data_IF_468992407941
#
_entry.id   IF_468992407941
#
_cell.length_a   1.000
_cell.length_b   1.000
_cell.length_c   1.000
_cell.angle_alpha   90.00
_cell.angle_beta   90.00
_cell.angle_gamma   90.00
#
_symmetry.space_group_name_H-M   'P 1'
#
loop_
_entity.id
_entity.type
_entity.pdbx_description
1 polymer ?
#
# COMPACT_ATOMS: atom_id res chain seq x y z
N UNK A 1 -14.49 9.13 -19.02
CA UNK A 1 -13.89 9.41 -17.64
C UNK A 1 -12.92 9.99 -18.60
N UNK A 2 -12.12 10.89 -18.05
CA UNK A 2 -10.70 11.94 -18.45
C UNK A 2 -9.79 10.81 -17.64
N UNK A 3 -9.13 10.42 -18.19
CA UNK A 3 -8.15 8.92 -17.69
C UNK A 3 -6.88 10.43 -17.34
N UNK A 4 -6.69 10.27 -15.80
CA UNK A 4 -5.31 10.37 -14.92
C UNK A 4 -4.00 10.10 -16.13
N UNK A 5 -3.42 10.92 -17.32
CA UNK A 5 -2.61 10.79 -18.09
C UNK A 5 -1.38 11.28 -17.47
N UNK A 6 -0.96 12.36 -16.36
CA UNK A 6 0.01 12.79 -15.50
C UNK A 6 -0.06 12.02 -14.48
N UNK A 7 1.14 11.46 -14.03
CA UNK A 7 1.34 11.16 -11.86
C UNK A 7 2.49 11.60 -11.89
N UNK A 8 2.84 12.42 -10.90
CA UNK A 8 3.67 12.72 -10.33
C UNK A 8 4.17 11.80 -8.85
N UNK A 9 5.07 11.31 -8.18
CA UNK A 9 4.83 10.95 -6.84
C UNK A 9 5.88 12.00 -5.98
N UNK A 10 5.05 13.02 -5.62
CA UNK A 10 5.94 13.63 -4.15
C UNK A 10 6.49 13.11 -3.44
N UNK A 11 5.89 12.68 -2.63
CA UNK A 11 5.91 12.04 -0.93
C UNK A 11 5.57 10.24 -0.98
N UNK A 12 6.29 9.56 -0.49
CA UNK A 12 5.95 8.12 0.39
C UNK A 12 5.96 7.28 1.65
N UNK A 13 5.62 6.99 2.31
CA UNK A 13 5.26 6.50 3.01
C UNK A 13 4.97 5.06 3.53
N UNK A 14 5.59 3.90 4.18
CA UNK A 14 4.93 2.77 4.57
C UNK A 14 4.90 2.05 5.84
N UNK A 15 3.77 1.57 6.25
CA UNK A 15 4.32 1.21 7.60
C UNK A 15 3.31 -0.71 7.33
N UNK A 16 3.78 -0.76 8.59
CA UNK A 16 3.76 -2.57 8.55
C UNK A 16 2.61 -2.78 9.26
N UNK A 17 1.36 -3.59 9.20
CA UNK A 17 0.28 -3.73 9.65
C UNK A 17 0.03 -5.76 9.84
N UNK A 18 0.53 -5.97 11.02
CA UNK A 18 0.35 -7.52 11.21
C UNK A 18 -0.94 -7.92 11.86
N UNK A 19 -1.98 -8.55 11.81
CA UNK A 19 -3.05 -9.07 12.52
C UNK A 19 -2.40 -9.52 13.81
N UNK A 20 -1.62 -10.23 13.69
CA UNK A 20 -1.25 -11.08 15.41
C UNK A 20 -0.32 -10.24 15.93
N UNK A 21 0.37 -8.83 16.02
CA UNK A 21 1.04 -7.97 16.56
C UNK A 21 0.03 -6.99 17.63
N UNK A 22 0.66 -6.79 18.25
CA UNK A 22 -0.35 -5.87 19.74
C UNK A 22 -0.22 -4.79 19.07
N UNK A 23 0.58 -4.17 17.91
CA UNK A 23 0.39 -2.76 17.55
C UNK A 23 0.67 -2.95 16.10
N UNK A 24 0.62 -1.94 15.18
CA UNK A 24 1.32 -1.50 13.96
C UNK A 24 2.86 -0.87 13.84
N UNK A 25 3.45 -1.53 13.22
CA UNK A 25 4.70 -1.01 12.79
C UNK A 25 4.59 0.29 12.25
N UNK A 26 4.80 1.87 12.76
CA UNK A 26 4.69 2.68 12.25
C UNK A 26 6.46 3.37 11.31
N UNK A 27 6.48 3.50 10.29
CA UNK A 27 7.87 4.07 10.48
C UNK A 27 7.68 5.82 10.52
N UNK A 28 8.87 6.06 10.23
CA UNK A 28 8.96 7.52 11.16
C UNK A 28 9.78 8.45 10.56
N UNK A 29 10.21 7.93 9.10
CA UNK A 29 10.68 9.01 7.86
C UNK A 29 9.72 8.57 6.90
N UNK A 30 10.02 9.36 5.40
CA UNK A 30 9.69 9.81 4.44
C UNK A 30 10.53 8.57 3.35
N UNK A 31 9.98 7.35 2.87
CA UNK A 31 10.68 6.88 2.05
C UNK A 31 11.48 7.36 0.73
N UNK A 32 13.29 7.60 0.66
CA UNK A 32 13.45 8.11 -0.30
C UNK A 32 13.49 7.28 -1.89
N UNK A 33 12.65 8.67 -2.33
CA UNK A 33 12.72 8.82 -3.52
C UNK A 33 13.63 9.05 -4.99
N UNK A 34 14.59 7.57 -5.02
CA UNK A 34 15.63 7.35 -5.83
C UNK A 34 14.69 7.04 -6.79
N UNK A 35 15.48 6.35 -8.17
CA UNK A 35 14.78 6.08 -9.32
C UNK A 35 13.99 5.02 -9.17
N UNK A 36 15.17 4.09 -8.81
CA UNK A 36 13.96 2.91 -8.22
C UNK A 36 12.64 2.66 -7.68
N UNK A 37 13.26 3.43 -6.16
CA UNK A 37 11.60 3.25 -5.62
C UNK A 37 10.95 4.12 -5.67
N UNK A 38 11.19 5.33 -7.04
CA UNK A 38 10.29 6.04 -7.35
C UNK A 38 9.39 5.53 -8.39
N UNK A 39 9.85 4.25 -9.14
CA UNK A 39 9.81 3.55 -10.46
C UNK A 39 8.85 2.85 -10.22
N UNK A 40 9.08 2.05 -9.00
CA UNK A 40 8.01 0.95 -8.60
C UNK A 40 7.41 1.24 -7.48
N UNK A 41 6.80 2.71 -7.05
CA UNK A 41 5.67 2.81 -6.31
C UNK A 41 4.57 3.60 -7.68
N UNK A 42 5.53 4.42 -8.73
CA UNK A 42 4.96 4.98 -9.64
C UNK A 42 3.90 3.82 -10.45
N UNK A 43 4.41 2.45 -10.65
CA UNK A 43 4.04 1.86 -11.63
C UNK A 43 2.68 1.04 -10.77
N UNK A 44 2.60 1.26 -9.60
CA UNK A 44 1.92 0.46 -8.61
C UNK A 44 0.39 1.57 -8.56
N UNK A 45 1.04 2.65 -8.70
CA UNK A 45 0.07 3.63 -8.45
C UNK A 45 -0.88 4.10 -10.19
N UNK A 46 0.25 3.90 -11.13
CA UNK A 46 -0.58 3.92 -12.54
C UNK A 46 -1.20 2.64 -13.06
N UNK A 47 -0.95 1.77 -12.21
CA UNK A 47 -2.18 0.42 -12.15
C UNK A 47 -3.01 0.34 -11.56
N UNK A 48 -3.06 0.98 -10.63
CA UNK A 48 -4.75 1.29 -10.06
C UNK A 48 -5.55 2.02 -10.23
N UNK A 49 -4.67 3.24 -10.99
CA UNK A 49 -5.57 4.20 -11.71
C UNK A 49 -5.86 3.90 -13.25
N UNK A 50 -5.52 2.83 -13.95
CA UNK A 50 -6.06 2.47 -15.04
C UNK A 50 -6.64 1.08 -14.52
N UNK A 51 -6.83 0.57 -13.48
CA UNK A 51 -7.77 -0.57 -13.27
C UNK A 51 -9.03 -0.56 -14.07
N UNK A 52 -9.20 -1.25 -15.06
CA UNK A 52 -10.96 -1.31 -15.28
C UNK A 52 -11.84 -1.58 -13.88
N UNK A 53 -11.44 -2.24 -12.85
CA UNK A 53 -12.73 -2.16 -12.08
C UNK A 53 -12.18 -1.19 -10.97
N UNK A 54 -11.61 0.20 -11.31
CA UNK A 54 -11.68 1.25 -10.55
C UNK A 54 -13.47 1.31 -10.53
N UNK A 55 -13.53 2.30 -9.13
CA UNK A 55 -14.81 2.37 -8.71
C UNK A 55 -14.90 3.82 -7.72
N UNK A 56 -16.03 4.99 -8.56
CA UNK A 56 -15.68 6.43 -7.78
C UNK A 56 -16.40 6.33 -6.32
N UNK A 57 -16.23 6.70 -5.30
CA UNK A 57 -17.11 6.69 -4.04
C UNK A 57 -17.14 8.11 -3.26
N UNK A 58 -17.99 8.50 -2.49
CA UNK A 58 -17.90 9.72 -2.02
C UNK A 58 -18.20 9.17 -0.05
N UNK A 59 -17.31 10.07 0.23
CA UNK A 59 -17.74 9.62 2.01
C UNK A 59 -19.01 10.33 1.85
N UNK A 60 -20.08 9.47 3.39
CA UNK A 60 -21.25 10.10 3.56
C UNK A 60 -21.32 11.00 4.38
N UNK A 61 -22.38 11.67 5.00
CA UNK A 61 -21.88 13.04 5.43
C UNK A 61 -21.96 12.62 7.72
N UNK A 62 -21.54 11.68 7.48
CA UNK A 62 -20.74 11.48 8.76
C UNK A 62 -19.59 11.35 9.23
N UNK A 63 -19.04 11.93 10.38
CA UNK A 63 -18.00 11.95 10.80
C UNK A 63 -16.92 10.84 10.62
N UNK A 64 -16.36 11.43 10.13
CA UNK A 64 -15.15 9.81 9.25
C UNK A 64 -13.45 10.33 9.19
N UNK A 65 -12.98 10.05 9.86
CA UNK A 65 -11.51 10.15 10.62
C UNK A 65 -10.74 9.67 9.22
N UNK A 66 -10.36 9.16 8.24
CA UNK A 66 -10.05 9.04 7.16
C UNK A 66 -10.09 10.04 6.79
N UNK A 67 -11.40 10.72 6.20
CA UNK A 67 -11.56 11.86 5.43
C UNK A 67 -11.49 13.43 6.30
N UNK A 68 -11.19 13.67 7.21
CA UNK A 68 -10.50 14.45 8.35
C UNK A 68 -9.00 14.82 8.19
N UNK A 69 -8.39 13.70 8.08
CA UNK A 69 -6.91 13.72 7.72
C UNK A 69 -6.28 13.50 6.41
N UNK A 70 -6.94 12.96 5.57
CA UNK A 70 -6.90 13.27 4.22
C UNK A 70 -7.19 15.07 4.08
N UNK A 71 -7.96 15.41 4.50
CA UNK A 71 -8.00 16.60 4.28
C UNK A 71 -7.34 17.94 4.98
N UNK A 72 -6.64 17.56 5.91
CA UNK A 72 -6.21 18.33 6.65
C UNK A 72 -4.50 18.48 5.72
N UNK A 73 -4.31 16.90 5.32
CA UNK A 73 -2.81 16.99 4.56
C UNK A 73 -3.39 18.03 3.19
N UNK A 74 -4.46 17.60 2.16
CA UNK A 74 -4.31 18.37 1.03
C UNK A 74 -4.70 19.74 1.14
N UNK A 75 -4.60 20.23 2.57
CA UNK A 75 -5.04 21.52 2.56
C UNK A 75 -3.96 22.24 3.23
N UNK A 76 -3.03 21.71 2.94
CA UNK A 76 -1.57 22.00 4.12
C UNK A 76 -1.14 21.76 5.50
N UNK A 77 -2.82 21.56 5.80
CA UNK A 77 -2.59 21.77 7.71
C UNK A 77 -1.69 20.63 8.03
N UNK A 78 -1.82 19.21 7.87
CA UNK A 78 -0.74 18.64 8.57
C UNK A 78 -0.14 18.31 7.06
N UNK A 79 1.40 17.06 7.92
CA UNK A 79 2.05 16.94 6.81
C UNK A 79 2.25 15.33 6.59
N UNK A 80 2.47 14.01 5.96
CA UNK A 80 2.44 13.18 5.19
C UNK A 80 2.43 12.36 6.51
N UNK A 81 3.78 12.63 6.83
CA UNK A 81 3.99 11.41 8.20
C UNK A 81 3.25 11.36 8.97
N UNK A 82 2.48 12.93 9.54
CA UNK A 82 1.30 12.36 10.71
C UNK A 82 -0.13 11.88 10.26
N UNK A 83 0.01 12.04 9.26
CA UNK A 83 -1.48 11.79 8.67
C UNK A 83 -1.34 10.50 7.99
N UNK A 84 -0.31 9.47 7.69
CA UNK A 84 0.06 8.59 7.42
C UNK A 84 -0.43 7.49 8.62
N UNK A 85 0.53 7.76 9.71
CA UNK A 85 0.09 7.00 10.91
C UNK A 85 -0.65 6.57 11.77
N UNK A 86 -1.96 7.82 11.66
CA UNK A 86 -3.18 7.64 11.86
C UNK A 86 -4.08 7.03 10.63
N UNK A 87 -3.72 6.75 9.44
CA UNK A 87 -4.38 5.98 8.39
C UNK A 87 -4.21 5.09 8.71
N UNK A 88 -3.17 4.22 9.38
CA UNK A 88 -2.29 3.24 9.18
C UNK A 88 -2.71 2.61 11.22
N UNK A 89 -3.41 2.90 11.76
CA UNK A 89 -3.84 3.41 12.62
C UNK A 89 -5.16 2.48 13.14
N UNK A 90 -6.08 3.55 12.14
CA UNK A 90 -7.27 3.03 11.74
C UNK A 90 -7.80 1.64 11.17
N UNK A 91 -6.79 1.44 10.24
CA UNK A 91 -6.57 -0.04 9.27
C UNK A 91 -6.34 -0.86 10.08
N UNK A 92 -5.40 -0.47 11.27
CA UNK A 92 -4.72 -1.58 11.57
C UNK A 92 -6.25 -2.10 13.07
N UNK A 93 -6.49 -0.80 14.05
CA UNK A 93 -7.90 -1.39 14.60
C UNK A 93 -8.92 -1.95 13.70
N UNK A 94 -9.57 -1.64 12.70
CA UNK A 94 -10.65 -2.63 11.57
C UNK A 94 -10.08 -4.13 11.62
N UNK A 95 -8.21 -4.66 11.13
CA UNK A 95 -8.05 -5.57 11.31
C UNK A 95 -7.98 -5.93 12.45
N UNK A 96 -7.89 -5.70 13.07
CA UNK A 96 -8.19 -6.25 15.00
C UNK A 96 -9.57 -6.63 15.37
N UNK A 97 -10.67 -6.32 14.53
CA UNK A 97 -11.65 -6.49 14.61
C UNK A 97 -12.41 -7.46 13.83
N UNK A 98 -11.80 -7.69 12.18
CA UNK A 98 -12.13 -8.42 11.56
C UNK A 98 -10.78 -9.44 10.88
N UNK A 99 -11.27 -10.74 11.15
CA UNK A 99 -10.05 -11.41 10.84
C UNK A 99 -9.83 -12.14 9.03
N UNK A 100 -10.85 -11.53 8.40
CA UNK A 100 -10.84 -11.46 7.01
C UNK A 100 -9.91 -10.40 6.15
N UNK A 101 -9.39 -9.44 7.20
CA UNK A 101 -8.58 -8.22 6.79
C UNK A 101 -6.64 -9.19 6.94
N UNK A 102 -6.67 -9.39 6.02
CA UNK A 102 -5.37 -9.97 5.58
C UNK A 102 -4.02 -8.93 6.16
N UNK A 103 -2.64 -9.37 6.98
CA UNK A 103 -1.88 -8.25 7.26
C UNK A 103 -1.61 -7.87 5.72
N UNK A 104 -0.76 -6.71 5.85
CA UNK A 104 -0.25 -6.09 4.87
C UNK A 104 0.77 -5.09 4.87
N UNK A 105 1.45 -4.57 3.98
CA UNK A 105 2.64 -3.13 4.18
C UNK A 105 1.63 -2.37 3.98
N UNK A 106 1.28 -1.18 4.53
CA UNK A 106 0.56 -0.08 4.29
C UNK A 106 0.67 1.39 3.47
N UNK A 107 1.05 1.40 2.08
CA UNK A 107 1.84 2.20 1.88
C UNK A 107 0.51 3.60 1.28
N UNK A 108 1.02 4.76 2.15
CA UNK A 108 0.26 6.04 1.75
C UNK A 108 0.85 7.10 0.63
N UNK A 109 0.81 7.39 -0.09
CA UNK A 109 1.37 7.96 -1.25
C UNK A 109 0.81 9.48 -1.49
N UNK A 110 1.87 10.62 -1.36
CA UNK A 110 1.28 12.15 -1.87
C UNK A 110 1.53 11.89 -3.72
N UNK A 111 0.24 12.28 -4.18
CA UNK A 111 0.91 12.75 -5.71
C UNK A 111 -0.03 13.45 -6.40
N UNK A 112 0.90 13.98 -7.16
CA UNK A 112 0.28 15.20 -8.51
C UNK A 112 -0.23 14.95 -9.54
N UNK A 113 -1.46 15.02 -10.19
CA UNK A 113 -2.15 15.44 -11.30
C UNK A 113 -2.17 16.51 -11.67
N UNK A 114 -2.56 16.16 -13.62
CA UNK A 114 -3.30 17.30 -14.02
C UNK A 114 -4.46 17.96 -13.31
N UNK A 115 -5.26 17.26 -12.68
CA UNK A 115 -6.74 17.63 -11.90
C UNK A 115 -6.27 18.59 -10.51
N UNK A 116 -4.80 18.27 -9.95
CA UNK A 116 -4.25 18.68 -8.54
C UNK A 116 -3.86 17.58 -7.52
N UNK A 117 -3.45 17.99 -6.34
CA UNK A 117 -3.00 16.77 -5.38
C UNK A 117 -4.06 16.11 -5.11
N UNK A 118 -3.48 14.44 -5.10
CA UNK A 118 -4.50 13.41 -4.58
C UNK A 118 -3.58 12.71 -3.36
N UNK A 119 -3.94 12.29 -2.55
CA UNK A 119 -3.78 11.28 -2.05
C UNK A 119 -3.97 9.61 -1.92
N UNK A 120 -2.89 9.02 -2.20
CA UNK A 120 -3.03 7.39 -2.29
C UNK A 120 -2.78 6.64 -0.75
N UNK A 121 -3.72 6.00 -0.76
CA UNK A 121 -3.73 5.03 0.29
C UNK A 121 -3.53 3.33 -0.47
N UNK A 122 -2.92 2.88 -0.39
CA UNK A 122 -2.10 1.15 -0.75
C UNK A 122 -2.35 0.41 -0.42
N UNK A 123 -2.96 -0.67 0.16
CA UNK A 123 -3.03 -1.73 1.27
C UNK A 123 -2.44 -2.84 0.52
N UNK A 124 -1.14 -3.31 0.38
CA UNK A 124 -0.02 -4.48 -0.07
C UNK A 124 -0.21 -5.62 0.32
N UNK A 125 -1.10 -6.08 0.27
CA UNK A 125 -1.21 -7.95 0.66
C UNK A 125 0.18 -8.62 0.40
N UNK A 126 0.58 -9.08 1.72
CA UNK A 126 1.06 -10.72 0.99
C UNK A 126 1.18 -11.60 0.18
N UNK A 127 1.82 -11.60 -0.73
CA UNK A 127 1.31 -12.62 -1.57
C UNK A 127 2.71 -13.59 -1.69
N UNK A 128 1.94 -14.90 -1.30
CA UNK A 128 2.23 -16.69 -1.21
C UNK A 128 2.86 -16.64 -3.10
N UNK A 129 4.39 -16.84 -2.67
CA UNK A 129 4.83 -17.21 -3.74
C UNK A 129 5.36 -18.81 -3.71
N UNK A 130 5.82 -19.33 -4.53
CA UNK A 130 6.93 -20.76 -4.58
C UNK A 130 8.01 -20.66 -5.70
N UNK A 131 9.07 -21.24 -4.95
CA UNK A 131 10.39 -21.33 -5.31
C UNK A 131 10.32 -22.83 -5.30
N UNK A 132 11.38 -22.97 -6.44
CA UNK A 132 11.68 -24.45 -6.30
C UNK A 132 12.99 -24.20 -4.87
N UNK A 133 13.45 -25.54 -4.17
CA UNK A 133 14.27 -26.01 -3.78
C UNK A 133 14.93 -27.47 -3.91
N UNK A 134 16.59 -27.14 -3.71
CA UNK A 134 16.90 -28.36 -3.87
C UNK A 134 17.45 -29.10 -2.74
N UNK A 135 17.40 -30.22 -2.61
CA UNK A 135 18.12 -30.50 -1.27
C UNK A 135 18.19 -32.23 -1.57
N UNK A 136 19.41 -32.53 -1.22
CA UNK A 136 20.41 -34.14 -1.14
C UNK A 136 19.82 -34.82 -0.14
N UNK A 137 19.24 -36.34 -0.31
CA UNK A 137 19.03 -37.00 0.63
C UNK A 137 19.29 -38.27 0.26
N UNK A 138 20.35 -38.90 1.02
CA UNK A 138 21.10 -40.24 0.39
C UNK A 138 21.94 -40.16 -0.68
N UNK A 139 22.35 -39.21 -1.07
CA UNK A 139 22.91 -38.79 -2.35
C UNK A 139 22.38 -38.67 -3.52
N UNK A 140 21.17 -38.68 -3.21
CA UNK A 140 20.54 -38.41 -4.59
C UNK A 140 19.90 -36.45 -4.28
N UNK A 141 19.87 -36.06 -5.63
CA UNK A 141 19.74 -34.52 -5.86
C UNK A 141 17.52 -34.43 -5.98
N UNK A 142 17.22 -34.17 -5.22
CA UNK A 142 15.64 -33.95 -4.93
C UNK A 142 15.23 -32.76 -5.30
N UNK A 143 14.43 -32.21 -5.91
CA UNK A 143 14.11 -30.44 -6.56
C UNK A 143 12.16 -30.94 -5.99
N UNK A 144 12.22 -29.78 -5.02
CA UNK A 144 11.20 -29.80 -4.05
C UNK A 144 10.24 -28.37 -4.71
N UNK A 145 8.82 -28.37 -4.16
CA UNK A 145 8.39 -26.57 -4.40
C UNK A 145 8.33 -26.28 -2.57
N UNK A 146 8.71 -25.10 -2.21
CA UNK A 146 8.54 -24.19 -1.49
C UNK A 146 7.94 -23.28 -1.43
N UNK A 147 7.01 -22.51 -0.28
CA UNK A 147 6.09 -21.50 -0.49
C UNK A 147 6.69 -20.42 0.16
N UNK A 148 7.05 -19.45 -0.44
CA UNK A 148 7.70 -17.95 0.43
C UNK A 148 6.77 -16.82 0.05
N UNK A 149 6.74 -16.62 1.42
CA UNK A 149 5.75 -15.36 1.55
C UNK A 149 6.66 -13.75 1.13
N UNK A 150 6.49 -13.93 0.26
CA UNK A 150 7.28 -12.35 -0.13
C UNK A 150 7.25 -11.07 0.72
N UNK A 151 7.60 -10.04 0.37
CA UNK A 151 7.34 -8.82 1.37
C UNK A 151 6.28 -7.75 0.37
N UNK A 152 6.68 -6.86 -0.20
CA UNK A 152 6.19 -5.84 -0.60
C UNK A 152 5.82 -6.63 -2.09
N UNK A 153 4.67 -6.45 -2.70
CA UNK A 153 4.25 -6.98 -4.03
C UNK A 153 5.04 -7.34 -5.02
N UNK A 154 5.40 -7.23 -6.09
CA UNK A 154 6.40 -7.52 -7.59
C UNK A 154 5.63 -6.52 -8.02
N UNK A 155 6.60 -5.35 -8.47
CA UNK A 155 6.39 -4.28 -9.82
C UNK A 155 5.01 -4.68 -10.94
N UNK A 156 5.41 -6.07 -10.78
CA UNK A 156 4.18 -7.10 -11.96
C UNK A 156 3.11 -6.76 -11.47
N UNK A 157 2.59 -7.46 -10.19
CA UNK A 157 1.47 -7.64 -9.13
C UNK A 157 0.35 -6.56 -9.35
N UNK A 158 -0.45 -7.11 -9.49
CA UNK A 158 -1.76 -5.95 -9.00
C UNK A 158 -2.02 -5.56 -7.35
N UNK A 159 -2.36 -4.86 -7.13
CA UNK A 159 -2.60 -3.98 -5.68
C UNK A 159 -4.17 -4.50 -5.57
N UNK A 160 -5.11 -5.35 -4.51
CA UNK A 160 -6.11 -5.52 -4.70
C UNK A 160 -7.01 -4.99 -4.11
N UNK A 161 -6.53 -3.67 -3.33
CA UNK A 161 -7.25 -2.99 -2.30
C UNK A 161 -6.47 -1.52 -2.14
N UNK A 162 -6.76 -0.78 -2.72
CA UNK A 162 -6.09 1.00 -2.95
C UNK A 162 -7.24 1.92 -2.88
N UNK A 163 -7.24 2.87 -2.14
CA UNK A 163 -8.07 3.90 -2.34
C UNK A 163 -7.12 5.15 -2.86
N UNK A 164 -7.55 5.99 -4.55
CA UNK A 164 -6.55 6.99 -4.60
C UNK A 164 -7.52 8.14 -5.01
#
# INVERSE_FOLDING_TARGET
>A
MEYIKEVNINEAIIHILDSNANGPILNEYKLRLDDENYKFILKHVEKCLKDQQLRYAKFNNERNIVKEVSQEYLNGQNDLLTISKELAKQLFVLMKGNDNIESCDLMIVSISTEYGPMLGILKMDYIKNYIHVIDTVEDKIGINIAPEVTGLPMTASKIKNALL
#
